data_IF_200169050158
#
_entry.id   IF_200169050158
#
_cell.length_a   1.000
_cell.length_b   1.000
_cell.length_c   1.000
_cell.angle_alpha   90.00
_cell.angle_beta   90.00
_cell.angle_gamma   90.00
#
_symmetry.space_group_name_H-M   'P 1'
#
loop_
_entity.id
_entity.type
_entity.pdbx_description
1 polymer ?
#
# COMPACT_ATOMS: atom_id res chain seq x y z
N UNK A 1 2.64 -20.23 9.37
CA UNK A 1 1.36 -19.60 7.93
C UNK A 1 1.91 -20.88 7.05
N UNK A 2 0.70 -21.55 6.76
CA UNK A 2 1.18 -21.60 4.96
C UNK A 2 0.91 -20.52 3.89
N UNK A 3 1.57 -20.90 2.89
CA UNK A 3 1.43 -19.38 1.78
C UNK A 3 0.04 -19.81 0.95
N UNK A 4 -0.66 -18.25 0.98
CA UNK A 4 -1.58 -17.87 0.48
C UNK A 4 -1.90 -16.59 -0.72
N UNK A 5 -2.58 -17.38 -1.51
CA UNK A 5 -3.36 -16.25 -2.83
C UNK A 5 -4.32 -15.96 -2.89
N UNK A 6 -5.03 -14.29 -3.03
CA UNK A 6 -6.14 -14.08 -3.03
C UNK A 6 -5.81 -13.14 -4.58
N UNK A 7 -6.14 -13.40 -5.62
CA UNK A 7 -6.17 -12.64 -7.01
C UNK A 7 -7.63 -12.30 -7.39
N UNK A 8 -7.31 -10.87 -7.72
CA UNK A 8 -8.38 -10.14 -8.01
C UNK A 8 -7.78 -9.20 -9.81
N UNK A 9 -8.75 -9.58 -10.64
CA UNK A 9 -9.10 -8.87 -11.91
C UNK A 9 -9.28 -7.35 -11.51
N UNK A 10 -8.78 -6.50 -12.59
CA UNK A 10 -9.59 -4.94 -12.54
C UNK A 10 -11.00 -4.96 -12.30
N UNK A 11 -12.03 -5.96 -12.64
CA UNK A 11 -13.30 -5.52 -13.20
C UNK A 11 -14.03 -6.50 -11.54
N UNK A 12 -12.76 -6.60 -10.71
CA UNK A 12 -13.10 -7.32 -9.36
C UNK A 12 -12.96 -6.48 -8.19
N UNK A 13 -11.93 -5.53 -8.59
CA UNK A 13 -11.49 -4.82 -7.93
C UNK A 13 -12.92 -3.56 -7.51
N UNK A 14 -13.11 -3.51 -6.42
CA UNK A 14 -13.94 -2.08 -5.90
C UNK A 14 -13.52 -0.99 -6.35
N UNK A 15 -14.49 -0.15 -6.36
CA UNK A 15 -14.41 1.34 -7.26
C UNK A 15 -15.45 2.13 -7.25
N UNK A 16 -14.82 3.60 -6.62
CA UNK A 16 -15.77 4.61 -6.63
C UNK A 16 -15.63 5.89 -7.82
N UNK A 17 -16.38 6.29 -8.54
CA UNK A 17 -16.48 7.87 -8.83
C UNK A 17 -16.82 8.37 -8.22
N UNK A 18 -16.78 9.49 -7.62
CA UNK A 18 -17.60 10.55 -7.20
C UNK A 18 -16.38 12.04 -7.13
N UNK A 19 -17.75 12.89 -7.39
CA UNK A 19 -16.70 14.70 -7.04
C UNK A 19 -15.35 14.61 -7.99
N UNK A 20 -15.35 14.00 -9.15
CA UNK A 20 -14.01 13.98 -9.59
C UNK A 20 -13.13 13.26 -9.74
N UNK A 21 -13.63 12.68 -8.24
CA UNK A 21 -12.35 11.69 -7.85
C UNK A 21 -12.42 10.10 -8.27
N UNK A 22 -11.81 9.29 -8.54
CA UNK A 22 -11.83 7.95 -9.25
C UNK A 22 -11.18 7.45 -8.08
N UNK A 23 -11.42 6.08 -6.98
CA UNK A 23 -11.13 5.68 -6.40
C UNK A 23 -11.31 3.74 -6.94
N UNK A 24 -9.78 3.37 -6.41
CA UNK A 24 -10.03 2.03 -6.77
C UNK A 24 -9.62 1.42 -5.27
N UNK A 25 -10.16 0.38 -4.75
CA UNK A 25 -10.02 -0.04 -2.76
C UNK A 25 -9.35 -1.00 -3.51
N UNK A 26 -7.61 -1.23 -3.53
CA UNK A 26 -6.83 -2.38 -3.53
C UNK A 26 -7.65 -3.29 -2.10
N UNK A 27 -7.16 -2.42 -1.13
CA UNK A 27 -7.24 -3.45 0.57
C UNK A 27 -7.76 -1.99 1.29
N UNK A 28 -8.75 -2.17 1.87
CA UNK A 28 -9.04 -1.49 2.99
C UNK A 28 -10.86 -0.46 2.62
N UNK A 29 -10.86 0.52 2.61
CA UNK A 29 -12.29 1.11 2.71
C UNK A 29 -12.37 2.46 2.31
N UNK A 30 -12.69 2.94 1.26
CA UNK A 30 -13.06 4.03 0.63
C UNK A 30 -14.37 4.42 0.48
N UNK A 31 -15.01 5.83 0.80
CA UNK A 31 -16.19 6.50 0.60
C UNK A 31 -17.39 5.29 1.04
N UNK A 32 -17.07 4.30 1.94
CA UNK A 32 -18.15 3.47 2.37
C UNK A 32 -18.14 2.14 1.41
N UNK A 33 -17.31 1.88 0.76
CA UNK A 33 -16.94 1.24 0.42
C UNK A 33 -15.70 0.26 0.35
N UNK A 34 -16.00 -1.10 0.87
CA UNK A 34 -15.12 -1.64 1.26
C UNK A 34 -13.94 -2.75 0.30
N UNK A 35 -12.81 -3.19 0.24
CA UNK A 35 -12.34 -4.16 -0.15
C UNK A 35 -13.01 -5.42 0.07
N UNK A 36 -12.88 -6.90 -0.79
CA UNK A 36 -12.93 -7.78 -0.58
C UNK A 36 -11.90 -8.57 0.33
N UNK A 37 -10.77 -7.97 -0.43
CA UNK A 37 -9.54 -8.59 0.37
C UNK A 37 -9.42 -8.14 1.88
N UNK A 38 -9.05 -9.52 1.72
CA UNK A 38 -8.35 -9.76 3.43
C UNK A 38 -7.09 -9.84 3.92
N UNK A 39 -6.91 -8.90 4.74
CA UNK A 39 -5.53 -8.33 4.88
C UNK A 39 -4.89 -9.04 6.64
N UNK A 40 -3.84 -9.88 6.74
CA UNK A 40 -3.56 -10.33 7.89
C UNK A 40 -2.92 -9.24 8.54
N UNK A 41 -2.24 -8.57 8.56
CA UNK A 41 -2.15 -7.04 9.25
C UNK A 41 -3.04 -5.60 8.47
N UNK A 42 -4.00 -5.36 8.87
CA UNK A 42 -4.68 -4.21 8.81
C UNK A 42 -4.09 -3.12 7.81
N UNK A 43 -4.47 -3.33 6.47
CA UNK A 43 -4.22 -2.52 5.75
C UNK A 43 -5.07 -1.92 4.72
N UNK A 44 -4.84 -0.31 4.39
CA UNK A 44 -5.30 0.36 3.31
C UNK A 44 -4.61 0.68 2.23
N UNK A 45 -5.01 0.36 0.83
CA UNK A 45 -4.47 0.45 -0.19
C UNK A 45 -5.36 0.82 -1.26
N UNK A 46 -4.92 2.26 -1.63
CA UNK A 46 -6.22 2.78 -2.63
C UNK A 46 -5.27 3.39 -3.74
N UNK A 47 -5.97 3.20 -4.99
CA UNK A 47 -5.12 4.02 -5.99
C UNK A 47 -5.92 5.32 -6.29
N UNK A 48 -5.88 6.43 -6.33
CA UNK A 48 -6.83 7.50 -6.92
C UNK A 48 -6.30 8.32 -8.31
N UNK A 49 -7.28 8.67 -8.67
CA UNK A 49 -7.22 9.71 -9.71
C UNK A 49 -8.31 10.70 -9.68
N UNK A 50 -7.62 11.68 -9.14
CA UNK A 50 -8.17 13.42 -9.24
C UNK A 50 -8.29 13.87 -10.43
N UNK A 51 -9.28 14.46 -10.93
CA UNK A 51 -9.67 15.78 -12.04
C UNK A 51 -9.31 16.73 -11.79
N UNK A 52 -8.49 17.85 -12.52
CA UNK A 52 -8.25 19.05 -12.20
C UNK A 52 -9.39 20.11 -11.21
N UNK A 53 -8.63 20.67 -10.44
CA UNK A 53 -9.98 21.04 -9.36
C UNK A 53 -10.50 20.77 -8.29
N UNK A 54 -10.51 19.29 -8.32
CA UNK A 54 -11.49 18.14 -7.74
C UNK A 54 -10.54 18.20 -6.44
N UNK A 55 -10.87 17.79 -5.18
CA UNK A 55 -10.59 17.42 -3.82
C UNK A 55 -11.03 16.65 -3.54
N UNK A 56 -10.21 15.36 -2.60
CA UNK A 56 -10.58 14.28 -1.83
C UNK A 56 -9.83 14.80 0.17
N UNK A 57 -10.69 13.88 0.99
CA UNK A 57 -10.41 13.79 1.73
C UNK A 57 -10.49 12.31 2.41
N UNK A 58 -9.36 11.61 2.40
CA UNK A 58 -9.62 10.35 2.75
C UNK A 58 -9.23 10.25 4.43
N UNK A 59 -10.41 8.92 5.02
CA UNK A 59 -9.70 9.20 6.53
C UNK A 59 -8.77 7.73 6.58
N UNK A 60 -7.87 8.38 8.02
CA UNK A 60 -6.26 7.03 8.07
C UNK A 60 -6.69 7.12 9.70
N UNK A 61 -6.67 5.93 9.62
CA UNK A 61 -6.99 5.48 11.41
C UNK A 61 -5.97 6.24 12.24
N UNK A 62 -5.81 7.17 13.15
CA UNK A 62 -4.82 7.60 13.77
C UNK A 62 -3.76 7.04 14.65
N UNK A 63 -3.65 5.80 14.89
CA UNK A 63 -2.73 4.52 15.32
C UNK A 63 -1.71 4.22 14.29
N UNK A 64 -2.28 4.37 12.58
CA UNK A 64 -1.69 3.90 11.50
C UNK A 64 -0.38 4.65 11.02
N UNK A 65 0.41 3.74 10.11
CA UNK A 65 1.30 4.77 9.54
C UNK A 65 1.06 4.95 8.17
N UNK A 66 1.21 5.66 7.41
CA UNK A 66 0.90 6.31 6.28
C UNK A 66 1.88 6.59 5.27
N UNK A 67 1.81 6.65 3.74
CA UNK A 67 2.31 7.34 2.72
C UNK A 67 1.61 7.62 1.75
N UNK A 68 2.01 8.46 1.10
CA UNK A 68 1.04 8.81 -0.58
C UNK A 68 2.50 8.22 -1.36
N UNK A 69 2.32 7.67 -2.51
CA UNK A 69 2.99 7.84 -3.39
C UNK A 69 2.54 8.28 -4.64
N UNK A 70 2.92 9.74 -5.64
CA UNK A 70 2.13 9.84 -6.43
C UNK A 70 3.05 9.10 -8.11
N UNK A 71 2.08 8.59 -8.78
CA UNK A 71 2.38 8.64 -10.00
C UNK A 71 2.92 8.94 -11.17
N UNK A 72 1.70 10.03 -11.25
CA UNK A 72 1.62 10.75 -12.14
C UNK A 72 1.01 12.20 -11.40
N UNK A 73 1.27 13.31 -12.71
CA UNK A 73 0.90 14.74 -12.11
C UNK A 73 1.74 15.35 -10.67
N UNK A 74 0.53 16.19 -10.12
CA UNK A 74 1.20 17.32 -9.30
C UNK A 74 0.00 17.55 -8.15
N UNK A 75 -0.23 17.77 -7.09
CA UNK A 75 -1.25 17.99 -6.16
C UNK A 75 -0.59 18.41 -5.15
N UNK A 76 -1.81 19.22 -3.98
CA UNK A 76 -1.30 19.75 -3.34
C UNK A 76 -2.04 18.48 -2.15
N UNK A 77 -0.90 18.72 -1.24
CA UNK A 77 -1.34 17.26 0.36
C UNK A 77 -1.03 18.02 1.30
N UNK A 78 -2.39 17.88 1.89
CA UNK A 78 -2.51 18.26 3.43
C UNK A 78 -3.06 19.64 3.24
N UNK A 79 -2.53 20.34 4.48
CA UNK A 79 -3.66 21.66 4.56
C UNK A 79 -3.37 22.65 3.01
N UNK A 80 -4.41 23.71 3.41
CA UNK A 80 -4.27 24.48 2.29
C UNK A 80 -2.83 25.39 1.58
N UNK A 81 -1.67 25.61 2.57
CA UNK A 81 -0.78 26.08 2.79
C UNK A 81 0.57 25.51 2.22
N UNK A 82 0.17 23.90 1.92
CA UNK A 82 0.99 23.17 1.48
C UNK A 82 1.71 23.46 0.50
N UNK A 83 2.95 23.46 0.11
CA UNK A 83 3.82 23.47 -1.21
C UNK A 83 2.75 22.25 -2.34
N UNK A 84 2.88 22.46 -3.12
CA UNK A 84 2.48 21.15 -4.14
C UNK A 84 3.63 20.53 -4.47
N UNK A 85 3.15 18.47 -4.50
CA UNK A 85 4.34 17.75 -5.08
C UNK A 85 4.07 17.04 -6.09
N UNK A 86 5.20 16.54 -6.53
CA UNK A 86 4.70 16.32 -7.77
C UNK A 86 5.13 14.54 -7.92
N UNK A 87 5.08 13.49 -9.41
CA UNK A 87 5.36 12.87 -9.85
C UNK A 87 6.85 11.56 -9.06
N UNK A 88 6.94 10.47 -8.51
CA UNK A 88 7.86 9.84 -8.46
C UNK A 88 8.29 10.33 -6.64
N UNK A 89 7.44 10.82 -6.24
CA UNK A 89 7.96 10.76 -4.45
C UNK A 89 6.53 10.01 -3.15
N UNK A 90 7.31 10.00 -2.47
CA UNK A 90 6.82 9.00 -1.37
C UNK A 90 6.44 10.39 -0.35
N UNK A 91 5.55 10.84 0.11
CA UNK A 91 5.02 11.58 0.74
C UNK A 91 4.86 10.96 1.94
N UNK A 92 5.43 10.56 3.08
CA UNK A 92 5.11 10.16 4.40
C UNK A 92 4.51 11.05 5.45
N UNK A 93 3.43 10.56 5.88
CA UNK A 93 2.06 11.59 6.31
C UNK A 93 2.33 11.62 8.03
N UNK A 94 2.31 12.61 8.32
CA UNK A 94 2.82 13.03 10.23
C UNK A 94 1.04 12.58 10.47
N UNK A 95 0.88 12.75 11.88
CA UNK A 95 -0.43 12.69 12.41
C UNK A 95 -1.67 14.02 11.78
N UNK A 96 -2.47 12.61 12.02
CA UNK A 96 -3.53 13.81 11.83
C UNK A 96 -5.07 12.55 11.59
N UNK A 97 -6.42 13.17 11.27
CA UNK A 97 -7.13 11.94 10.93
C UNK A 97 -7.57 11.39 9.29
N UNK A 98 -6.85 11.81 8.71
CA UNK A 98 -6.23 11.14 7.24
C UNK A 98 -5.50 12.33 6.33
N UNK A 99 -5.60 12.10 4.91
CA UNK A 99 -5.39 12.99 4.24
C UNK A 99 -5.93 13.92 3.27
N UNK A 100 -6.08 15.15 3.27
CA UNK A 100 -6.56 16.19 2.08
C UNK A 100 -5.75 16.28 1.25
N UNK A 101 -6.69 15.96 -0.36
CA UNK A 101 -5.66 16.54 -1.62
C UNK A 101 -6.68 16.99 -2.17
N UNK A 102 -5.75 18.07 -3.14
CA UNK A 102 -6.22 18.98 -4.31
C UNK A 102 -5.62 19.10 -5.02
N UNK A 103 -6.15 18.66 -6.53
CA UNK A 103 -5.26 18.86 -8.11
C UNK A 103 -5.37 20.50 -8.35
N UNK A 104 -4.39 20.58 -7.57
CA UNK A 104 -4.93 22.81 -8.80
C UNK A 104 -4.13 22.59 -10.21
N UNK A 105 -3.60 21.43 -10.03
CA UNK A 105 -3.12 21.58 -12.02
C UNK A 105 -4.26 21.48 -13.12
N UNK A 106 -3.24 21.31 -14.58
CA UNK A 106 -4.63 21.48 -15.23
C UNK A 106 -4.54 20.04 -15.90
N UNK A 107 -3.46 18.88 -15.31
CA UNK A 107 -3.76 17.54 -15.93
C UNK A 107 -4.24 16.75 -15.00
N UNK A 108 -4.55 15.67 -14.87
CA UNK A 108 -4.83 14.46 -14.13
C UNK A 108 -3.91 14.32 -13.05
N UNK A 109 -3.94 13.93 -11.88
CA UNK A 109 -2.98 13.41 -10.63
C UNK A 109 -3.48 12.41 -10.24
N UNK A 110 -2.42 11.12 -10.38
CA UNK A 110 -3.11 10.13 -9.95
C UNK A 110 -1.79 9.56 -8.97
N UNK A 111 -2.49 8.79 -7.51
CA UNK A 111 -1.01 8.97 -6.63
C UNK A 111 -1.77 7.06 -5.64
N UNK A 112 -1.04 6.67 -5.41
CA UNK A 112 -1.76 5.58 -4.21
C UNK A 112 -1.40 5.88 -2.87
N UNK A 113 -2.22 5.69 -2.29
CA UNK A 113 -2.09 5.90 -0.93
C UNK A 113 -2.43 4.32 0.17
N UNK A 114 -1.43 4.34 0.60
CA UNK A 114 -0.72 3.44 1.06
C UNK A 114 -0.65 3.65 2.84
N UNK A 115 -1.83 2.51 3.75
CA UNK A 115 -1.17 2.63 5.22
C UNK A 115 -1.32 1.63 5.76
N UNK A 116 -1.32 1.51 7.20
CA UNK A 116 -1.08 -0.11 7.96
C UNK A 116 -0.86 0.20 9.27
N UNK A 117 -1.31 -0.78 10.30
CA UNK A 117 -1.29 -0.91 11.71
C UNK A 117 0.31 -1.21 11.94
N UNK A 118 1.10 -0.49 12.43
CA UNK A 118 2.06 -0.70 13.24
C UNK A 118 1.71 -2.35 14.05
N UNK A 119 2.99 -3.00 13.35
CA UNK A 119 3.17 -4.40 13.98
C UNK A 119 3.93 -4.06 15.74
N UNK A 120 4.64 -3.28 15.99
CA UNK A 120 5.13 -2.98 16.95
C UNK A 120 6.59 -4.06 17.69
N UNK A 121 7.11 -4.49 16.81
CA UNK A 121 7.53 -5.48 16.63
C UNK A 121 9.17 -5.49 16.31
N UNK A 122 10.58 -5.95 16.29
CA UNK A 122 11.54 -6.05 15.89
C UNK A 122 11.89 -6.81 14.94
N UNK A 123 12.40 -5.55 13.69
CA UNK A 123 12.47 -5.87 12.01
C UNK A 123 14.30 -5.90 11.98
N UNK A 124 14.30 -7.87 11.40
CA UNK A 124 15.47 -8.01 11.21
C UNK A 124 15.25 -8.35 9.66
N UNK A 125 16.14 -8.05 8.63
CA UNK A 125 15.90 -7.78 7.18
C UNK A 125 17.74 -8.75 6.59
N UNK A 126 17.14 -9.62 6.35
CA UNK A 126 18.66 -9.95 5.03
C UNK A 126 17.97 -10.71 3.96
N UNK A 127 18.54 -9.98 2.81
CA UNK A 127 17.72 -10.28 1.45
C UNK A 127 16.19 -10.70 1.58
N UNK A 128 15.60 -11.97 1.11
CA UNK A 128 14.70 -12.08 0.60
C UNK A 128 13.84 -12.46 2.43
N UNK A 129 14.51 -12.69 3.23
CA UNK A 129 13.93 -13.00 4.33
C UNK A 129 13.70 -11.72 5.22
N UNK A 130 12.65 -11.77 5.90
CA UNK A 130 12.16 -10.32 6.93
C UNK A 130 11.35 -11.59 8.66
N UNK A 131 12.34 -11.18 9.28
CA UNK A 131 12.00 -12.28 10.68
C UNK A 131 12.42 -11.03 12.16
N UNK A 132 11.65 -11.65 13.17
CA UNK A 132 12.03 -10.35 14.31
C UNK A 132 13.67 -10.96 14.79
N UNK A 133 14.52 -11.98 14.97
CA UNK A 133 15.74 -11.91 14.87
C UNK A 133 16.66 -12.30 14.20
N UNK A 134 18.03 -12.51 14.22
CA UNK A 134 19.37 -12.46 13.41
C UNK A 134 19.48 -14.38 13.60
N UNK A 135 18.42 -14.91 14.81
CA UNK A 135 18.82 -16.28 15.06
C UNK A 135 18.02 -17.00 13.65
N UNK A 136 16.51 -16.39 13.57
CA UNK A 136 15.36 -16.61 12.52
C UNK A 136 15.73 -16.65 11.13
N UNK A 137 16.69 -15.34 10.77
CA UNK A 137 17.36 -15.25 9.81
C UNK A 137 18.26 -16.25 9.28
N UNK A 138 19.37 -16.45 10.22
CA UNK A 138 20.25 -17.73 9.84
C UNK A 138 19.25 -19.37 9.93
N UNK A 139 18.39 -18.90 10.40
CA UNK A 139 17.87 -20.42 10.31
C UNK A 139 16.64 -20.57 9.12
N UNK A 140 16.39 -19.54 8.60
CA UNK A 140 15.40 -19.58 7.67
C UNK A 140 16.35 -19.26 5.86
N UNK A 141 17.63 -18.88 5.79
CA UNK A 141 18.83 -19.52 4.99
C UNK A 141 18.60 -21.15 5.33
N UNK A 142 19.45 -21.63 5.99
CA UNK A 142 19.59 -22.76 6.29
C UNK A 142 18.63 -23.75 5.65
N UNK A 143 17.05 -23.26 5.78
CA UNK A 143 16.38 -23.80 5.51
C UNK A 143 15.72 -23.84 4.03
N UNK A 144 16.38 -22.83 3.08
CA UNK A 144 16.17 -22.40 2.01
C UNK A 144 17.61 -23.00 1.39
N UNK A 145 18.25 -22.78 2.13
CA UNK A 145 19.75 -23.71 1.11
C UNK A 145 18.97 -25.31 0.66
N UNK A 146 18.74 -25.88 2.63
CA UNK A 146 18.56 -27.32 2.29
C UNK A 146 17.26 -27.66 1.75
N UNK A 147 16.33 -26.68 1.36
CA UNK A 147 14.98 -26.95 0.66
C UNK A 147 14.15 -27.78 1.92
N UNK A 148 13.83 -27.01 3.19
CA UNK A 148 13.11 -27.55 4.65
C UNK A 148 12.28 -26.50 4.77
N UNK A 149 11.50 -27.12 6.06
CA UNK A 149 10.87 -26.25 6.52
C UNK A 149 9.51 -25.05 5.83
N UNK A 150 9.02 -25.74 4.43
CA UNK A 150 8.05 -24.99 3.88
C UNK A 150 8.94 -24.64 2.26
N UNK A 151 10.57 -24.79 1.75
CA UNK A 151 10.90 -24.97 0.71
C UNK A 151 11.78 -25.97 -0.11
N UNK A 152 10.52 -27.10 0.28
CA UNK A 152 11.30 -28.80 0.12
C UNK A 152 10.99 -28.55 -1.43
N UNK A 153 10.23 -27.92 -2.08
CA UNK A 153 9.88 -27.55 -3.81
C UNK A 153 10.68 -27.01 -4.31
N UNK A 154 11.87 -26.25 -3.59
CA UNK A 154 12.58 -25.09 -4.22
C UNK A 154 14.14 -25.92 -5.51
N UNK A 155 14.31 -27.59 -4.70
CA UNK A 155 15.47 -27.84 -4.63
C UNK A 155 15.39 -28.18 -6.55
N UNK A 156 14.33 -29.03 -7.33
CA UNK A 156 13.94 -28.89 -8.65
C UNK A 156 13.20 -28.26 -9.64
N UNK A 157 12.39 -27.23 -8.77
CA UNK A 157 11.43 -26.29 -9.71
C UNK A 157 12.37 -25.50 -10.34
N UNK A 158 11.41 -24.88 -11.55
CA UNK A 158 12.29 -24.18 -12.05
C UNK A 158 11.17 -23.37 -13.27
N UNK A 159 10.70 -22.35 -13.12
CA UNK A 159 9.79 -21.91 -13.64
C UNK A 159 9.85 -21.94 -15.34
N UNK A 160 8.95 -21.89 -15.89
CA UNK A 160 9.15 -21.54 -17.59
C UNK A 160 9.64 -20.74 -18.10
N UNK A 161 10.62 -20.54 -18.95
CA UNK A 161 11.63 -19.34 -19.55
C UNK A 161 10.32 -18.00 -19.98
#
# INVERSE_FOLDING_TARGET
MEPRYQELKSTEISRVEKDGVDVRIIAGEAFGVRSPVYTQTPTMYLDFTVKPGARVHQRIPESWNAFVYIVEGEGVFGGPDAAPATSHHALVLGDGDGISVWNRAAGPLRFVLIGGQPLEEPVVQYGPFVMNTQAEIRRAFEDYQYGRNGFERERHWKSKP
#
